data_IF_315883314200
#
_entry.id   IF_315883314200
#
_cell.length_a   1.000
_cell.length_b   1.000
_cell.length_c   1.000
_cell.angle_alpha   90.00
_cell.angle_beta   90.00
_cell.angle_gamma   90.00
#
_symmetry.space_group_name_H-M   'P 1'
#
loop_
_entity.id
_entity.type
_entity.pdbx_description
1 polymer ?
#
# COMPACT_ATOMS: atom_id res chain seq x y z
N UNK A 1 -9.97 -2.20 6.29
CA UNK A 1 -8.21 -2.47 6.00
C UNK A 1 -7.54 -3.20 5.40
N UNK A 2 -7.97 -4.68 6.03
CA UNK A 2 -7.50 -5.90 5.65
C UNK A 2 -7.98 -6.35 4.30
N UNK A 3 -9.49 -6.61 4.18
CA UNK A 3 -9.91 -6.29 2.98
C UNK A 3 -9.43 -5.83 1.37
N UNK A 4 -9.08 -4.32 1.77
CA UNK A 4 -8.31 -4.03 0.56
C UNK A 4 -7.34 -4.35 0.61
N UNK A 5 -6.36 -4.84 1.58
CA UNK A 5 -4.96 -5.09 1.35
C UNK A 5 -4.88 -6.61 0.75
N UNK A 6 -6.17 -7.71 1.31
CA UNK A 6 -6.04 -8.93 0.62
C UNK A 6 -6.79 -8.73 -1.17
N UNK A 7 -7.34 -7.68 -0.99
CA UNK A 7 -8.08 -8.21 -2.65
C UNK A 7 -6.80 -7.32 -3.61
N UNK A 8 -5.47 -6.38 -3.08
CA UNK A 8 -4.35 -6.49 -3.88
C UNK A 8 -3.60 -7.19 -4.02
N UNK A 9 -3.85 -8.39 -3.35
CA UNK A 9 -2.94 -10.00 -3.74
C UNK A 9 -1.69 -9.41 -3.72
N UNK A 10 -1.17 -8.51 -2.55
CA UNK A 10 0.31 -8.12 -2.81
C UNK A 10 1.59 -9.49 -3.35
N UNK A 11 2.38 -8.87 -3.87
CA UNK A 11 3.40 -9.81 -4.33
C UNK A 11 4.35 -9.16 -3.41
N UNK A 12 5.34 -9.92 -3.42
CA UNK A 12 7.11 -9.80 -2.75
C UNK A 12 7.70 -9.23 -3.41
N UNK A 13 8.34 -7.55 -3.10
CA UNK A 13 8.65 -6.85 -3.95
C UNK A 13 7.86 -6.33 -4.91
N UNK A 14 6.44 -6.01 -4.46
CA UNK A 14 6.02 -5.62 -5.77
C UNK A 14 5.35 -3.94 -5.62
N UNK A 15 5.34 -3.21 -6.86
CA UNK A 15 5.28 -1.74 -7.09
C UNK A 15 3.92 -1.21 -6.57
N UNK A 16 3.43 -0.42 -5.97
CA UNK A 16 2.07 -0.48 -6.00
C UNK A 16 1.86 1.31 -5.34
N UNK A 17 0.62 1.85 -5.98
CA UNK A 17 0.39 3.32 -6.02
C UNK A 17 -1.04 3.32 -4.87
N UNK A 18 -0.65 4.37 -3.88
CA UNK A 18 -1.46 5.15 -2.92
C UNK A 18 -2.10 5.95 -3.60
N UNK A 19 -3.26 5.88 -4.56
CA UNK A 19 -3.64 7.46 -5.24
C UNK A 19 -4.34 8.37 -4.16
N UNK A 20 -4.71 7.81 -3.11
CA UNK A 20 -5.53 8.74 -2.52
C UNK A 20 -4.59 8.89 -0.34
N UNK A 21 -3.36 9.54 -0.55
CA UNK A 21 -2.47 9.36 0.64
C UNK A 21 -3.66 9.49 1.79
N UNK A 22 -3.51 10.97 1.79
CA UNK A 22 -4.35 11.35 2.83
C UNK A 22 -3.64 11.48 4.31
N UNK A 23 -3.52 10.76 4.76
CA UNK A 23 -3.12 10.19 6.66
C UNK A 23 -1.81 9.17 6.86
N UNK A 24 -2.29 8.27 5.36
CA UNK A 24 -1.29 7.32 5.06
C UNK A 24 -1.69 6.48 5.33
N UNK A 25 -2.53 5.74 6.24
CA UNK A 25 -3.35 4.37 7.08
C UNK A 25 -3.28 3.61 6.77
N UNK A 26 -3.25 3.21 4.79
CA UNK A 26 -3.25 2.05 3.82
C UNK A 26 -1.63 2.03 3.44
N UNK A 27 -1.31 3.19 3.05
CA UNK A 27 0.01 3.05 2.91
C UNK A 27 1.08 2.34 3.97
N UNK A 28 0.80 2.63 5.26
CA UNK A 28 1.81 2.00 6.31
C UNK A 28 1.44 0.56 6.33
N UNK A 29 -0.08 0.10 6.39
CA UNK A 29 -0.27 -1.17 6.43
C UNK A 29 -0.25 -2.07 5.26
N UNK A 30 -0.19 -1.54 4.37
CA UNK A 30 0.61 -1.81 3.26
C UNK A 30 2.42 -2.36 3.43
N UNK A 31 3.09 -1.26 3.72
CA UNK A 31 4.35 -1.34 4.15
C UNK A 31 4.87 -2.46 5.23
N UNK A 32 4.01 -2.75 6.19
CA UNK A 32 3.93 -3.30 6.80
C UNK A 32 3.52 -4.86 6.75
N UNK A 33 2.89 -4.75 5.96
CA UNK A 33 2.35 -6.39 5.03
C UNK A 33 3.53 -7.12 4.67
N UNK A 34 4.17 -6.08 3.40
CA UNK A 34 4.92 -6.24 2.36
C UNK A 34 5.95 -5.43 2.59
N UNK A 35 6.97 -5.67 3.82
CA UNK A 35 8.32 -4.75 3.36
C UNK A 35 9.46 -4.32 2.47
N UNK A 36 8.95 -5.49 1.57
CA UNK A 36 10.34 -5.12 0.33
C UNK A 36 9.11 -4.29 -0.99
N UNK A 37 7.65 -4.24 -0.73
CA UNK A 37 6.72 -3.66 -1.60
C UNK A 37 7.75 -2.03 -1.70
N UNK A 38 7.51 -1.73 -2.83
CA UNK A 38 8.13 -0.31 -3.66
C UNK A 38 6.25 0.65 -3.24
N UNK A 39 6.33 1.48 -2.61
CA UNK A 39 4.82 2.58 -2.71
C UNK A 39 4.95 4.07 -3.23
N UNK A 40 4.51 4.26 -4.55
CA UNK A 40 4.40 5.78 -4.78
C UNK A 40 3.55 6.18 -3.71
N UNK A 41 3.17 7.12 -3.43
CA UNK A 41 2.08 8.26 -3.04
C UNK A 41 2.07 9.61 -3.59
N UNK A 42 0.46 9.51 -3.92
CA UNK A 42 0.10 10.71 -4.14
C UNK A 42 -1.12 11.47 -3.50
N UNK A 43 -1.03 12.24 -3.28
CA UNK A 43 -1.91 13.31 -2.98
C UNK A 43 -2.29 14.70 -3.22
N UNK A 44 -3.38 15.34 -3.14
CA UNK A 44 -3.46 16.72 -3.86
C UNK A 44 -2.21 17.97 -3.43
#
# INVERSE_FOLDING_TARGET
>A
MEEALDALALKPGGRYLDGTFGAGGYSRALLMREPQAELLALDR
#
